data_IF_546981527369
#
_entry.id   IF_546981527369
#
_cell.length_a   1.000
_cell.length_b   1.000
_cell.length_c   1.000
_cell.angle_alpha   90.00
_cell.angle_beta   90.00
_cell.angle_gamma   90.00
#
_symmetry.space_group_name_H-M   'P 1'
#
loop_
_entity.id
_entity.type
_entity.pdbx_description
1 polymer ?
#
# COMPACT_ATOMS: atom_id res chain seq x y z
N UNK A 1 13.17 10.06 29.94
CA UNK A 1 13.40 9.01 28.91
C UNK A 1 12.93 8.06 29.34
N UNK A 2 13.29 7.24 30.72
CA UNK A 2 12.89 5.82 30.69
C UNK A 2 11.29 5.66 31.70
N UNK A 3 11.05 6.58 32.14
CA UNK A 3 9.60 7.03 31.97
C UNK A 3 8.86 7.23 31.15
N UNK A 4 8.76 7.37 30.37
CA UNK A 4 8.52 7.39 28.97
C UNK A 4 7.95 6.39 28.28
N UNK A 5 9.43 5.77 28.07
CA UNK A 5 9.46 4.03 27.23
C UNK A 5 8.85 3.17 28.42
N UNK A 6 8.63 3.25 29.69
CA UNK A 6 7.68 2.32 30.10
C UNK A 6 6.08 2.63 30.40
N UNK A 7 6.09 3.83 30.21
CA UNK A 7 4.49 4.34 29.96
C UNK A 7 4.07 3.86 28.20
N UNK A 8 4.56 4.03 27.32
CA UNK A 8 4.59 3.39 25.94
C UNK A 8 4.06 2.20 26.18
N UNK A 9 5.28 0.94 26.59
CA UNK A 9 5.54 -0.40 26.89
C UNK A 9 3.98 -0.85 27.56
N UNK A 10 3.70 -0.34 28.34
CA UNK A 10 2.63 -0.23 29.25
C UNK A 10 1.17 0.17 28.46
N UNK A 11 0.99 0.99 27.84
CA UNK A 11 -0.06 1.34 26.95
C UNK A 11 0.02 0.14 25.55
N UNK A 12 1.41 0.07 25.22
CA UNK A 12 1.48 -1.47 24.54
C UNK A 12 0.83 -2.82 24.88
N UNK A 13 1.75 -3.08 26.02
CA UNK A 13 0.97 -4.21 26.85
C UNK A 13 -0.81 -4.89 27.09
N UNK A 14 -1.34 -3.31 27.55
CA UNK A 14 -2.81 -3.81 27.65
C UNK A 14 -3.95 -3.07 25.83
N UNK A 15 -3.22 -2.82 25.14
CA UNK A 15 -3.99 -3.05 23.68
C UNK A 15 -3.62 -3.88 22.90
N UNK A 16 -2.34 -4.88 23.28
CA UNK A 16 -2.28 -5.33 22.44
C UNK A 16 -1.33 -6.81 22.80
N UNK A 17 -2.14 -8.33 22.30
CA UNK A 17 -2.10 -9.46 23.07
C UNK A 17 0.24 -9.41 22.71
N UNK A 18 0.50 -10.49 23.52
CA UNK A 18 2.26 -10.93 22.28
C UNK A 18 1.83 -11.99 21.74
N UNK A 19 0.91 -12.38 21.74
CA UNK A 19 0.82 -14.46 21.03
C UNK A 19 0.17 -13.65 19.41
N UNK A 20 -0.69 -12.57 19.49
CA UNK A 20 -1.37 -12.03 18.28
C UNK A 20 0.05 -11.48 18.00
N UNK A 21 0.66 -10.71 17.99
CA UNK A 21 1.69 -9.97 17.78
C UNK A 21 2.72 -10.91 16.81
N UNK A 22 3.13 -12.65 17.49
CA UNK A 22 4.14 -13.10 16.94
C UNK A 22 3.09 -13.68 15.93
N UNK A 23 1.83 -14.06 15.78
CA UNK A 23 1.15 -15.10 15.01
C UNK A 23 0.94 -13.75 13.59
N UNK A 24 0.74 -12.73 13.94
CA UNK A 24 0.62 -11.89 12.82
C UNK A 24 1.72 -11.36 12.09
N UNK A 25 3.36 -11.07 13.03
CA UNK A 25 4.39 -11.36 12.35
C UNK A 25 4.43 -12.63 11.16
N UNK A 26 4.58 -13.56 11.93
CA UNK A 26 4.63 -14.82 11.22
C UNK A 26 3.86 -15.20 9.72
N UNK A 27 2.83 -14.20 10.06
CA UNK A 27 1.69 -14.54 8.50
C UNK A 27 2.28 -13.47 7.91
N UNK A 28 2.65 -12.16 8.34
CA UNK A 28 3.59 -11.56 7.55
C UNK A 28 4.27 -11.41 6.60
N UNK A 29 5.39 -13.16 7.55
CA UNK A 29 6.79 -13.11 7.26
C UNK A 29 6.65 -14.44 6.01
N UNK A 30 5.59 -15.36 6.22
CA UNK A 30 5.01 -16.08 5.16
C UNK A 30 4.12 -16.05 4.29
N UNK A 31 3.69 -14.57 3.99
CA UNK A 31 2.93 -13.57 3.06
C UNK A 31 3.23 -13.97 1.79
N UNK A 32 2.72 -14.24 0.60
CA UNK A 32 3.57 -14.70 -0.57
C UNK A 32 1.98 -14.43 -1.73
N UNK A 33 1.72 -13.43 -2.55
CA UNK A 33 0.64 -13.22 -3.09
C UNK A 33 0.87 -13.88 -4.67
N UNK A 34 2.19 -14.24 -4.81
CA UNK A 34 2.61 -15.34 -6.08
C UNK A 34 2.33 -16.98 -5.88
N UNK A 35 2.31 -17.33 -4.65
CA UNK A 35 2.21 -18.51 -4.33
C UNK A 35 0.52 -19.45 -5.04
N UNK A 36 1.03 -20.42 -6.02
CA UNK A 36 -0.07 -21.09 -6.25
C UNK A 36 -0.31 -19.96 -7.54
N UNK A 37 -0.10 -19.16 -7.76
CA UNK A 37 -0.47 -18.15 -8.71
C UNK A 37 1.04 -17.67 -10.32
N UNK A 38 1.54 -18.84 -10.12
CA UNK A 38 2.71 -18.45 -11.58
C UNK A 38 3.42 -16.90 -10.83
N UNK A 39 3.72 -17.09 -9.96
CA UNK A 39 4.56 -15.80 -9.12
C UNK A 39 4.12 -14.88 -8.91
N UNK A 40 5.30 -13.57 -8.38
CA UNK A 40 4.26 -12.47 -7.96
C UNK A 40 3.93 -11.36 -9.17
N UNK A 41 4.56 -11.37 -10.29
CA UNK A 41 4.32 -10.77 -11.64
C UNK A 41 2.96 -11.20 -12.29
N UNK A 42 2.58 -12.74 -12.20
CA UNK A 42 1.36 -13.12 -12.97
C UNK A 42 0.27 -12.69 -11.98
N UNK A 43 0.66 -12.71 -10.55
CA UNK A 43 -0.20 -12.64 -9.55
C UNK A 43 -0.71 -10.77 -10.06
N UNK A 44 0.24 -10.18 -10.03
CA UNK A 44 -0.33 -8.48 -10.03
C UNK A 44 -0.81 -8.83 -11.19
N UNK A 45 -0.73 -9.24 -12.60
CA UNK A 45 -1.09 -8.83 -13.94
C UNK A 45 -2.24 -9.65 -13.88
N UNK A 46 -2.53 -10.55 -13.37
CA UNK A 46 -4.65 -10.56 -12.96
C UNK A 46 -5.04 -9.84 -12.20
N UNK A 47 -4.97 -9.34 -11.65
CA UNK A 47 -5.87 -7.93 -10.95
C UNK A 47 -6.46 -7.59 -12.06
N UNK A 48 -7.79 -7.05 -12.45
CA UNK A 48 -8.82 -6.31 -12.67
C UNK A 48 -8.99 -5.48 -12.19
N UNK A 49 -8.51 -5.06 -10.41
CA UNK A 49 -9.19 -3.57 -10.11
C UNK A 49 -8.52 -2.44 -10.46
N UNK A 50 -9.16 -1.62 -10.92
CA UNK A 50 -8.59 -0.22 -11.17
C UNK A 50 -7.99 -0.09 -9.72
N UNK A 51 -6.59 -0.01 -9.99
CA UNK A 51 -5.90 0.28 -8.83
C UNK A 51 -4.58 1.56 -9.22
N UNK A 52 -4.41 2.53 -8.47
CA UNK A 52 -3.38 3.39 -8.47
C UNK A 52 -2.27 3.06 -7.01
N UNK A 53 -1.12 3.42 -7.73
CA UNK A 53 -0.06 3.02 -6.53
C UNK A 53 0.04 4.42 -6.20
N UNK A 54 0.85 4.37 -5.28
CA UNK A 54 1.10 5.91 -4.44
C UNK A 54 2.64 5.24 -3.67
N UNK A 55 3.97 5.62 -4.00
CA UNK A 55 5.00 5.39 -2.89
C UNK A 55 5.44 6.87 -2.96
N UNK A 56 6.07 6.63 -1.56
CA UNK A 56 6.83 7.80 -0.69
C UNK A 56 8.28 7.81 -0.99
N UNK A 57 8.89 8.68 -1.40
CA UNK A 57 10.31 8.77 -1.96
C UNK A 57 11.49 8.58 -0.51
N UNK A 58 11.15 8.88 0.53
CA UNK A 58 11.98 8.57 1.55
C UNK A 58 11.75 7.24 2.53
N UNK A 59 10.55 6.34 2.20
CA UNK A 59 9.90 4.89 2.61
C UNK A 59 11.12 3.71 2.68
N UNK A 60 11.81 3.23 3.95
CA UNK A 60 12.34 2.76 4.02
C UNK A 60 12.14 1.58 4.30
N UNK A 61 10.65 1.60 4.83
CA UNK A 61 9.80 -0.17 4.98
C UNK A 61 9.48 -0.30 3.63
N UNK A 62 9.22 0.22 3.18
CA UNK A 62 8.33 -0.30 1.67
C UNK A 62 8.96 0.24 0.64
N UNK A 63 10.19 0.82 -0.03
CA UNK A 63 10.93 1.55 -0.89
C UNK A 63 10.00 2.07 -2.06
N UNK A 64 10.52 3.04 -2.28
CA UNK A 64 9.71 3.16 -3.68
C UNK A 64 9.80 2.71 -5.18
N UNK A 65 10.59 2.00 -5.08
CA UNK A 65 11.35 0.86 -6.24
C UNK A 65 10.40 -0.14 -6.20
N UNK A 66 9.86 -0.73 -4.90
CA UNK A 66 8.83 -1.96 -4.96
C UNK A 66 7.47 -1.38 -5.24
N UNK A 67 7.01 -0.05 -5.07
CA UNK A 67 6.24 0.79 -5.43
C UNK A 67 6.09 0.56 -7.02
N UNK A 68 6.96 1.11 -7.69
CA UNK A 68 7.02 0.79 -9.27
C UNK A 68 7.22 -0.22 -9.54
N UNK A 69 7.83 -1.47 -8.76
CA UNK A 69 7.87 -2.69 -9.36
C UNK A 69 6.33 -3.45 -9.50
N UNK A 70 5.56 -2.85 -8.43
CA UNK A 70 3.84 -3.19 -8.31
C UNK A 70 3.42 -2.53 -9.49
N UNK A 71 4.01 -1.13 -9.85
CA UNK A 71 2.52 -0.40 -11.13
C UNK A 71 2.97 -1.14 -12.17
N UNK A 72 4.41 -1.51 -11.74
CA UNK A 72 4.82 -1.77 -13.80
C UNK A 72 4.00 -3.29 -14.06
N UNK A 73 3.58 -4.09 -13.41
CA UNK A 73 2.83 -5.36 -13.01
C UNK A 73 1.48 -5.57 -12.76
N UNK A 74 0.56 -4.13 -12.16
CA UNK A 74 -0.08 -4.57 -12.65
C UNK A 74 -1.21 -4.44 -13.76
N UNK A 75 -2.44 -5.76 -13.80
CA UNK A 75 -3.39 -5.61 -14.68
C UNK A 75 -4.04 -4.62 -15.20
N UNK A 76 -4.48 -4.07 -14.17
CA UNK A 76 -5.10 -2.51 -14.42
C UNK A 76 -5.20 -1.72 -13.38
N UNK A 77 -3.62 -0.78 -14.01
CA UNK A 77 -3.22 0.52 -13.26
C UNK A 77 -3.89 1.74 -13.86
N UNK A 78 -4.36 2.45 -12.86
CA UNK A 78 -4.71 3.94 -13.10
C UNK A 78 -3.86 4.99 -13.60
N UNK A 79 -2.43 4.40 -12.50
CA UNK A 79 -1.59 5.31 -12.36
C UNK A 79 -0.66 5.27 -11.38
N UNK A 80 0.50 5.81 -11.32
CA UNK A 80 1.61 5.76 -9.71
C UNK A 80 1.89 7.56 -10.01
N UNK A 81 1.41 7.70 -8.09
CA UNK A 81 2.02 9.11 -8.18
C UNK A 81 3.22 8.79 -6.84
N UNK A 82 4.13 9.70 -6.70
CA UNK A 82 5.00 9.80 -5.80
C UNK A 82 4.26 11.04 -4.60
N UNK A 83 4.65 11.00 -3.45
CA UNK A 83 4.31 11.32 -2.29
C UNK A 83 6.07 11.90 -1.82
N UNK A 84 5.91 13.17 -1.46
CA UNK A 84 7.77 13.50 -1.48
C UNK A 84 7.78 14.19 0.28
N UNK A 85 8.32 13.46 0.93
CA UNK A 85 8.41 13.78 2.84
C UNK A 85 9.50 13.32 3.34
N UNK A 86 9.42 14.12 4.06
CA UNK A 86 11.12 13.79 4.86
C UNK A 86 10.49 12.68 6.32
N UNK A 87 9.12 12.26 6.44
CA UNK A 87 7.78 11.82 6.98
C UNK A 87 8.27 9.82 7.22
N UNK A 88 9.05 9.68 6.01
CA UNK A 88 9.34 7.92 5.81
C UNK A 88 8.15 7.70 5.15
N UNK A 89 7.76 6.53 5.95
CA UNK A 89 6.47 5.44 6.00
C UNK A 89 5.19 6.10 5.88
N UNK A 90 5.30 7.10 7.51
CA UNK A 90 4.04 7.26 7.91
C UNK A 90 3.42 9.18 7.19
N UNK A 91 4.24 9.27 5.88
CA UNK A 91 3.79 10.24 5.24
C UNK A 91 2.91 10.54 4.18
N UNK A 92 1.56 9.11 4.39
CA UNK A 92 1.10 9.43 3.68
C UNK A 92 -0.52 10.13 5.07
N UNK A 93 -0.25 9.99 6.39
CA UNK A 93 -0.69 10.18 7.60
C UNK A 93 -0.71 11.69 7.19
N UNK A 94 0.72 12.49 6.95
CA UNK A 94 0.75 13.74 7.86
C UNK A 94 0.81 15.09 6.71
N UNK A 95 1.07 14.50 5.18
CA UNK A 95 1.14 14.76 4.13
C UNK A 95 -0.60 15.02 3.43
N UNK A 96 -1.24 15.63 4.28
CA UNK A 96 -2.72 15.67 3.80
C UNK A 96 -2.75 16.38 2.46
N UNK A 97 -2.22 17.28 2.12
CA UNK A 97 -2.64 18.15 1.27
C UNK A 97 -2.27 17.71 -0.25
N UNK A 98 -1.06 16.65 -0.08
CA UNK A 98 -0.78 15.57 -1.35
C UNK A 98 -1.89 14.52 -1.58
N UNK A 99 -1.75 14.00 -0.57
CA UNK A 99 -2.93 12.83 -0.72
C UNK A 99 -4.29 13.04 -1.24
N UNK A 100 -4.87 14.45 -0.09
CA UNK A 100 -6.16 14.78 -0.97
C UNK A 100 -6.00 14.95 -3.01
N UNK A 101 -4.98 15.32 -3.17
CA UNK A 101 -4.71 16.09 -4.82
C UNK A 101 -4.91 14.35 -5.14
N UNK A 102 -3.99 13.41 -4.56
CA UNK A 102 -3.86 11.78 -5.34
C UNK A 102 -5.40 11.03 -5.50
N UNK A 103 -5.79 11.33 -4.04
CA UNK A 103 -7.19 10.48 -4.31
C UNK A 103 -8.64 10.89 -5.15
N UNK A 104 -7.97 12.27 -5.13
CA UNK A 104 -9.23 13.27 -6.18
C UNK A 104 -8.82 12.68 -7.79
N UNK A 105 -7.50 12.90 -8.13
CA UNK A 105 -7.08 11.84 -9.43
C UNK A 105 -7.76 10.76 -9.19
N UNK A 106 -7.32 10.05 -8.68
CA UNK A 106 -7.79 8.68 -8.59
C UNK A 106 -9.29 8.18 -8.33
N UNK A 107 -10.01 9.52 -8.09
CA UNK A 107 -11.46 9.31 -8.52
C UNK A 107 -11.74 9.68 -9.52
N UNK A 108 -11.21 10.56 -10.25
CA UNK A 108 -11.28 10.91 -11.65
C UNK A 108 -11.30 9.96 -12.33
N UNK A 109 -10.23 8.99 -12.50
CA UNK A 109 -9.67 8.51 -13.27
C UNK A 109 -10.68 7.07 -13.34
N UNK A 110 -11.17 6.78 -11.94
CA UNK A 110 -11.79 5.53 -11.87
C UNK A 110 -13.08 5.81 -12.23
N UNK A 111 -13.80 6.45 -12.13
CA UNK A 111 -14.67 7.28 -12.96
C UNK A 111 -15.14 7.89 -14.61
N UNK A 112 -13.53 7.84 -15.48
CA UNK A 112 -13.65 7.87 -16.73
C UNK A 112 -12.90 6.76 -17.34
N UNK A 113 -13.02 5.50 -16.43
CA UNK A 113 -12.49 4.25 -17.15
C UNK A 113 -13.55 3.85 -18.07
N UNK A 114 -12.99 3.41 -19.59
CA UNK A 114 -14.30 3.02 -20.50
C UNK A 114 -15.42 2.34 -20.22
N UNK A 115 -16.28 2.83 -20.47
CA UNK A 115 -17.84 2.85 -19.79
C UNK A 115 -18.20 1.20 -20.53
N UNK A 116 -19.05 0.50 -19.62
CA UNK A 116 -19.39 -1.10 -20.33
C UNK A 116 -20.31 -1.08 -21.60
N UNK A 117 -19.70 -0.14 -22.24
CA UNK A 117 -20.98 0.17 -23.44
C UNK A 117 -20.57 -0.12 -24.70
N UNK A 118 -19.17 -0.76 -24.69
CA UNK A 118 -18.94 -1.41 -25.89
C UNK A 118 -18.56 -2.65 -26.02
N UNK A 119 -19.26 -3.97 -25.20
CA UNK A 119 -19.09 -5.16 -24.97
C UNK A 119 -20.20 -5.81 -25.72
N UNK A 120 -20.94 -4.95 -26.94
CA UNK A 120 -22.54 -6.06 -27.27
C UNK A 120 -21.71 -5.96 -28.97
N UNK A 121 -21.02 -6.30 -29.57
CA UNK A 121 -21.71 -6.92 -30.86
C UNK A 121 -20.82 -8.45 -30.93
#
# INVERSE_FOLDING_TARGET
VQSYLEHQGTKLVNRFDAGAYVSLTEALNRHDVGRGRGGLNKALASSQVPTMVVGVDTDILYPYHQQEHISRNLGHLLGMSKLSSPMGHDAFLTEARQMDRILRTFVELSQNGPSSSERCT
#
